data_IF_618358552217
#
_entry.id   IF_618358552217
#
_cell.length_a   1.000
_cell.length_b   1.000
_cell.length_c   1.000
_cell.angle_alpha   90.00
_cell.angle_beta   90.00
_cell.angle_gamma   90.00
#
_symmetry.space_group_name_H-M   'P 1'
#
loop_
_entity.id
_entity.type
_entity.pdbx_description
1 polymer ?
#
# COMPACT_ATOMS: atom_id res chain seq x y z
N UNK A 1 -0.32 20.08 -5.10
CA UNK A 1 1.31 18.93 -4.56
C UNK A 1 0.77 18.70 -3.23
N UNK A 2 0.81 17.46 -2.82
CA UNK A 2 0.20 17.05 -1.45
C UNK A 2 1.80 17.52 -0.97
N UNK A 3 0.73 17.58 1.00
CA UNK A 3 1.39 18.04 1.59
C UNK A 3 2.85 16.89 1.73
N UNK A 4 3.06 16.16 1.39
CA UNK A 4 4.32 14.84 1.31
C UNK A 4 4.74 15.17 0.27
N UNK A 5 4.98 15.90 -0.75
CA UNK A 5 5.43 16.02 -1.58
C UNK A 5 6.61 17.18 -1.37
N UNK A 6 6.96 17.65 -0.24
CA UNK A 6 7.64 18.44 0.21
C UNK A 6 8.56 17.89 1.28
N UNK A 7 8.27 16.72 1.73
CA UNK A 7 8.53 16.72 3.37
C UNK A 7 10.21 15.46 3.16
N UNK A 8 11.12 15.87 2.96
CA UNK A 8 12.04 15.01 3.28
C UNK A 8 11.92 13.85 4.06
N UNK A 9 11.73 12.60 3.82
CA UNK A 9 11.77 11.54 4.82
C UNK A 9 12.88 10.45 5.00
N UNK A 10 12.83 10.28 6.07
CA UNK A 10 14.27 9.13 6.37
C UNK A 10 13.80 8.01 6.47
N UNK A 11 14.40 7.02 5.07
CA UNK A 11 14.11 5.79 5.54
C UNK A 11 15.48 4.68 6.19
N UNK A 12 14.45 3.75 7.07
CA UNK A 12 15.22 2.64 7.45
C UNK A 12 15.11 1.72 6.45
N UNK A 13 16.01 1.05 6.26
CA UNK A 13 16.03 -0.17 5.16
C UNK A 13 17.43 -1.00 5.66
N UNK A 14 17.14 -2.10 5.16
CA UNK A 14 18.25 -3.22 5.01
C UNK A 14 18.87 -3.65 3.96
N UNK A 15 18.67 -2.92 2.46
CA UNK A 15 18.69 -3.14 1.22
C UNK A 15 18.79 -1.61 0.53
N UNK A 16 19.98 -1.54 -0.74
CA UNK A 16 19.70 -0.43 -1.44
C UNK A 16 18.85 -0.27 -2.18
N UNK A 17 18.07 1.29 -1.37
CA UNK A 17 16.79 1.83 -1.60
C UNK A 17 16.55 2.90 -2.95
N UNK A 18 17.79 3.76 -2.40
CA UNK A 18 17.84 5.28 -2.80
C UNK A 18 17.40 5.45 -3.82
N UNK A 19 17.43 4.88 -5.38
CA UNK A 19 17.04 5.18 -6.68
C UNK A 19 15.65 5.04 -6.79
N UNK A 20 14.45 4.36 -5.58
CA UNK A 20 13.41 4.16 -5.77
C UNK A 20 12.62 5.10 -5.08
N UNK A 21 13.33 6.26 -4.17
CA UNK A 21 12.91 7.14 -3.31
C UNK A 21 13.35 8.77 -3.93
N UNK A 22 12.40 9.65 -3.97
CA UNK A 22 12.62 11.02 -4.47
C UNK A 22 14.45 11.41 -3.62
N UNK A 23 14.61 12.30 -4.26
CA UNK A 23 16.30 12.85 -4.26
C UNK A 23 16.37 13.87 -2.85
N UNK A 24 15.80 13.84 -2.18
CA UNK A 24 15.36 14.93 -1.33
C UNK A 24 15.57 13.79 -0.03
N UNK A 25 15.04 12.39 0.24
CA UNK A 25 14.67 11.93 1.60
C UNK A 25 16.48 11.56 1.49
N UNK A 26 16.77 11.32 3.08
CA UNK A 26 17.73 10.78 3.84
C UNK A 26 18.04 8.85 3.99
N UNK A 27 19.14 8.58 4.09
CA UNK A 27 18.83 7.12 4.53
C UNK A 27 19.71 6.44 5.34
N UNK A 28 19.28 5.72 6.71
CA UNK A 28 19.91 4.73 7.37
C UNK A 28 21.11 3.70 6.74
N UNK A 29 21.70 3.33 6.98
CA UNK A 29 23.18 2.39 6.90
C UNK A 29 21.86 1.14 7.14
N UNK A 30 22.49 -0.08 6.24
CA UNK A 30 21.97 -1.38 6.03
C UNK A 30 21.88 -1.98 7.24
N UNK A 31 20.02 -2.30 7.54
CA UNK A 31 20.13 -3.01 8.68
C UNK A 31 20.45 -2.03 10.21
N UNK A 32 20.48 -0.45 10.15
CA UNK A 32 20.74 0.31 11.16
C UNK A 32 20.01 1.08 11.89
N UNK A 33 19.34 0.77 12.63
CA UNK A 33 18.66 2.35 13.83
C UNK A 33 19.56 2.85 14.47
N UNK A 34 20.89 2.80 14.70
CA UNK A 34 21.44 3.75 15.92
C UNK A 34 21.27 4.88 15.98
N UNK A 35 20.61 5.36 14.79
CA UNK A 35 20.19 6.94 14.45
C UNK A 35 18.87 6.93 14.01
N UNK A 36 18.47 7.90 15.13
CA UNK A 36 16.84 8.01 14.44
C UNK A 36 16.79 9.91 14.24
N UNK A 37 16.76 10.60 13.07
CA UNK A 37 16.93 11.83 13.37
C UNK A 37 15.57 13.00 13.58
N UNK A 38 15.86 13.61 14.70
CA UNK A 38 14.83 14.51 15.48
C UNK A 38 14.68 15.09 14.14
N UNK A 39 15.22 16.04 13.45
CA UNK A 39 14.71 16.66 12.28
C UNK A 39 13.84 16.38 10.99
N UNK A 40 13.52 14.85 10.76
CA UNK A 40 13.45 14.61 10.29
C UNK A 40 11.65 14.99 9.94
N UNK A 41 11.04 14.96 8.85
CA UNK A 41 10.24 15.15 8.67
C UNK A 41 8.51 14.02 8.87
N UNK A 42 9.20 13.20 8.92
CA UNK A 42 8.16 11.89 9.44
C UNK A 42 9.19 10.89 8.69
N UNK A 43 9.16 9.21 8.74
CA UNK A 43 10.13 8.30 8.56
C UNK A 43 9.03 7.43 7.67
N UNK A 44 10.13 6.54 6.76
CA UNK A 44 9.72 4.82 6.16
C UNK A 44 10.53 4.19 6.74
N UNK A 45 9.44 2.97 6.77
CA UNK A 45 10.16 1.67 7.23
C UNK A 45 9.96 0.67 6.07
N UNK A 46 11.14 0.22 4.94
CA UNK A 46 11.24 -0.40 4.13
C UNK A 46 12.20 -1.60 4.51
N UNK A 47 12.18 -2.73 4.88
CA UNK A 47 12.79 -3.51 5.36
C UNK A 47 12.27 -4.59 4.45
N UNK A 48 12.95 -5.87 3.04
CA UNK A 48 13.05 -6.45 2.58
C UNK A 48 12.95 -7.87 2.76
N UNK A 49 12.51 -8.81 2.38
CA UNK A 49 12.85 -10.23 3.16
C UNK A 49 14.43 -10.99 2.78
N UNK A 50 15.38 -11.33 3.85
CA UNK A 50 16.43 -11.54 3.77
C UNK A 50 16.59 -12.42 3.05
N UNK A 51 17.79 -12.76 2.00
CA UNK A 51 17.91 -13.67 0.91
C UNK A 51 19.41 -14.51 1.37
N UNK A 52 18.66 -15.91 1.72
CA UNK A 52 20.05 -16.09 2.01
C UNK A 52 20.01 -17.97 2.07
N UNK A 53 20.49 -18.94 2.05
CA UNK A 53 20.55 -20.37 2.12
C UNK A 53 19.96 -20.84 3.45
N UNK A 54 20.18 -20.28 4.61
CA UNK A 54 19.72 -20.82 5.96
C UNK A 54 18.74 -19.99 5.91
N UNK A 55 17.73 -21.18 5.81
CA UNK A 55 16.11 -20.80 6.07
C UNK A 55 15.87 -20.73 7.86
N UNK A 56 16.23 -21.03 8.76
CA UNK A 56 15.98 -20.77 10.49
C UNK A 56 16.85 -19.50 10.34
N UNK A 57 17.80 -19.09 9.87
CA UNK A 57 18.55 -17.52 9.68
C UNK A 57 17.38 -16.86 9.38
N UNK A 58 16.85 -16.88 8.20
CA UNK A 58 15.84 -16.03 7.41
C UNK A 58 15.07 -15.85 8.32
N UNK A 59 14.24 -16.67 8.70
CA UNK A 59 13.21 -16.73 10.26
C UNK A 59 13.70 -15.98 11.39
N UNK A 60 14.49 -16.04 11.79
CA UNK A 60 15.72 -14.98 12.47
C UNK A 60 15.53 -13.99 12.73
N UNK A 61 15.55 -13.23 11.21
CA UNK A 61 16.07 -12.04 10.90
C UNK A 61 14.69 -11.51 10.82
N UNK A 62 14.11 -12.23 10.13
CA UNK A 62 12.63 -11.38 10.23
C UNK A 62 11.90 -11.34 11.46
N UNK A 63 12.22 -11.82 12.33
CA UNK A 63 11.78 -11.55 13.74
C UNK A 63 12.52 -10.46 14.46
N UNK A 64 14.03 -10.36 14.06
CA UNK A 64 14.59 -9.24 14.40
C UNK A 64 14.32 -8.02 14.01
N UNK A 65 13.57 -8.13 12.45
CA UNK A 65 13.11 -6.70 11.99
C UNK A 65 12.19 -6.13 12.52
N UNK A 66 11.09 -7.62 13.15
CA UNK A 66 9.98 -6.68 14.50
C UNK A 66 10.37 -6.13 15.08
N UNK A 67 11.33 -6.54 16.04
CA UNK A 67 11.85 -5.97 17.19
C UNK A 67 12.60 -4.58 16.87
N UNK A 68 13.20 -4.73 15.78
CA UNK A 68 14.36 -3.63 15.62
C UNK A 68 12.66 -2.08 15.34
N UNK A 69 11.48 -2.64 14.60
CA UNK A 69 10.79 -2.31 14.04
C UNK A 69 9.86 -1.20 15.57
N UNK A 70 9.59 -2.14 16.36
CA UNK A 70 9.16 -1.56 17.12
C UNK A 70 9.83 -1.30 17.95
N UNK A 71 11.05 -0.99 18.28
CA UNK A 71 12.11 -0.31 19.40
C UNK A 71 11.96 1.04 18.44
N UNK A 72 12.03 1.44 17.05
CA UNK A 72 12.19 2.24 16.40
C UNK A 72 10.53 2.88 16.35
N UNK A 73 9.29 2.46 16.22
CA UNK A 73 8.24 3.16 16.87
C UNK A 73 7.98 3.55 17.83
N UNK A 74 8.61 3.56 18.69
CA UNK A 74 8.17 3.58 20.34
C UNK A 74 9.40 4.72 20.52
N UNK A 75 10.16 5.30 19.85
CA UNK A 75 11.30 6.47 19.62
C UNK A 75 10.79 7.42 19.00
N UNK A 76 9.96 7.36 18.10
CA UNK A 76 9.35 8.43 17.23
C UNK A 76 8.25 9.36 17.88
N UNK A 77 8.23 10.51 18.40
CA UNK A 77 7.30 11.49 18.45
C UNK A 77 6.04 10.94 17.68
N UNK A 78 4.88 10.47 18.69
CA UNK A 78 3.73 10.44 18.21
C UNK A 78 2.94 11.67 17.29
N UNK A 79 3.54 12.79 17.56
CA UNK A 79 3.21 14.09 15.77
C UNK A 79 3.72 14.03 14.50
N UNK A 80 5.03 12.65 14.22
CA UNK A 80 5.82 12.86 12.79
C UNK A 80 4.82 11.26 12.37
N UNK A 81 5.09 11.34 11.33
CA UNK A 81 4.23 9.94 10.03
C UNK A 81 5.66 8.81 10.18
N UNK A 82 4.76 8.18 10.87
CA UNK A 82 5.88 6.53 10.45
C UNK A 82 4.79 5.68 8.80
N UNK A 83 5.43 5.68 7.99
CA UNK A 83 5.35 4.71 6.74
C UNK A 83 5.94 3.39 6.52
N UNK A 84 5.11 2.38 7.16
CA UNK A 84 5.75 1.20 7.02
C UNK A 84 5.24 0.55 5.44
N UNK A 85 6.15 -0.19 4.87
CA UNK A 85 5.95 -1.03 3.81
C UNK A 85 5.83 -2.62 4.31
N UNK A 86 4.72 -3.32 3.77
CA UNK A 86 4.69 -5.02 4.34
C UNK A 86 5.96 -5.95 3.25
N UNK A 87 6.56 -6.57 4.17
CA UNK A 87 7.40 -7.38 3.31
C UNK A 87 7.01 -8.52 2.40
N UNK A 88 7.66 -8.84 1.40
CA UNK A 88 7.18 -9.53 0.29
C UNK A 88 8.25 -10.85 -0.15
N UNK A 89 7.64 -11.84 0.17
CA UNK A 89 8.64 -12.63 -0.88
C UNK A 89 8.70 -12.96 -2.29
N UNK A 90 9.74 -11.86 -2.93
CA UNK A 90 9.90 -12.10 -4.51
C UNK A 90 11.12 -12.61 -4.67
N UNK A 91 11.87 -13.24 -3.66
CA UNK A 91 13.04 -14.18 -4.45
C UNK A 91 12.57 -15.49 -4.81
N UNK A 92 13.24 -15.72 -5.69
CA UNK A 92 13.06 -17.06 -5.79
C UNK A 92 14.18 -17.85 -5.12
N UNK A 93 13.78 -18.85 -4.28
CA UNK A 93 14.28 -20.06 -3.63
C UNK A 93 15.50 -20.84 -4.52
N UNK A 94 16.55 -20.53 -3.78
CA UNK A 94 17.87 -21.05 -4.92
C UNK A 94 17.53 -22.56 -4.95
N UNK A 95 16.78 -23.21 -3.73
CA UNK A 95 17.05 -24.38 -4.17
C UNK A 95 15.25 -25.29 -3.61
N UNK A 96 15.17 -26.17 -4.18
CA UNK A 96 13.91 -27.09 -4.29
C UNK A 96 13.03 -26.94 -2.96
N UNK A 97 13.72 -26.90 -2.07
CA UNK A 97 12.62 -26.78 -0.44
C UNK A 97 11.61 -25.90 -0.67
N UNK A 98 10.39 -26.27 0.00
CA UNK A 98 9.38 -25.63 0.47
C UNK A 98 9.61 -24.65 1.32
N UNK A 99 9.44 -23.26 1.39
CA UNK A 99 10.08 -22.71 2.61
C UNK A 99 8.79 -22.22 3.35
N UNK A 100 7.72 -22.46 3.59
CA UNK A 100 6.69 -22.67 4.69
C UNK A 100 7.35 -21.47 6.06
N UNK A 101 8.31 -21.76 6.46
CA UNK A 101 8.42 -21.11 7.42
C UNK A 101 9.09 -19.72 7.19
N UNK A 102 9.73 -19.53 6.22
CA UNK A 102 9.87 -18.13 5.88
C UNK A 102 8.86 -17.04 5.45
N UNK A 103 7.96 -17.98 4.55
CA UNK A 103 6.40 -17.11 4.69
C UNK A 103 5.83 -17.19 5.55
N UNK A 104 6.01 -17.96 6.39
CA UNK A 104 5.21 -17.79 7.68
C UNK A 104 5.46 -17.05 8.36
N UNK A 105 6.92 -16.68 8.46
CA UNK A 105 7.52 -15.22 9.44
C UNK A 105 7.00 -14.24 8.63
N UNK A 106 7.33 -14.17 7.09
CA UNK A 106 6.60 -12.92 6.55
C UNK A 106 5.50 -12.21 6.74
N UNK A 107 4.24 -13.45 6.59
CA UNK A 107 3.09 -13.06 6.95
C UNK A 107 2.71 -12.67 8.50
N UNK A 108 3.39 -13.25 9.81
CA UNK A 108 3.50 -12.86 10.61
C UNK A 108 4.04 -11.41 11.02
N UNK A 109 5.02 -11.32 10.29
CA UNK A 109 5.96 -9.51 10.24
C UNK A 109 4.17 -8.48 9.64
N UNK A 110 4.28 -9.09 8.72
CA UNK A 110 3.27 -7.87 7.85
C UNK A 110 1.90 -8.01 8.93
N UNK A 111 1.25 -9.31 9.56
CA UNK A 111 0.24 -8.64 10.26
C UNK A 111 0.52 -8.37 11.45
N UNK A 112 1.77 -8.11 12.17
CA UNK A 112 2.03 -7.53 13.32
C UNK A 112 1.87 -5.75 12.71
N UNK A 113 2.68 -5.66 11.65
CA UNK A 113 2.78 -4.14 11.04
C UNK A 113 1.15 -3.45 10.99
N UNK A 114 0.35 -4.57 10.61
CA UNK A 114 -1.21 -4.34 10.59
C UNK A 114 -1.91 -4.00 11.93
N UNK A 115 -1.46 -4.69 13.06
CA UNK A 115 -2.02 -4.45 13.59
C UNK A 115 -1.56 -3.38 15.08
N UNK A 116 -0.08 -3.03 14.52
CA UNK A 116 0.31 -1.98 15.04
C UNK A 116 0.30 -0.54 14.73
N UNK A 117 -0.75 -0.81 13.56
CA UNK A 117 -1.12 0.48 13.06
C UNK A 117 -2.85 0.87 13.43
N UNK A 118 -3.30 0.18 14.00
CA UNK A 118 -5.22 0.16 14.92
C UNK A 118 -4.31 0.91 15.88
N UNK A 119 -2.99 0.36 16.83
CA UNK A 119 -3.17 1.48 18.05
C UNK A 119 -2.36 2.42 17.90
N UNK A 120 -1.63 2.55 17.23
CA UNK A 120 -0.57 4.18 16.59
C UNK A 120 -1.29 4.70 15.79
N UNK A 121 -2.02 5.82 15.77
CA UNK A 121 -2.45 7.03 15.27
C UNK A 121 -1.41 7.81 13.49
N UNK A 122 -0.13 7.65 14.21
CA UNK A 122 0.93 8.35 13.39
C UNK A 122 1.48 6.95 12.23
N UNK A 123 1.23 5.61 13.05
CA UNK A 123 1.64 4.91 11.96
C UNK A 123 0.71 4.84 10.36
N UNK A 124 1.17 4.27 9.25
CA UNK A 124 0.56 3.91 7.91
C UNK A 124 1.39 2.98 7.49
N UNK A 125 0.51 1.60 7.26
CA UNK A 125 1.18 0.58 6.56
C UNK A 125 0.38 0.86 5.43
N UNK A 126 1.30 0.37 4.17
CA UNK A 126 0.89 0.02 2.93
C UNK A 126 1.65 -1.32 2.45
N UNK A 127 0.80 -1.76 1.61
CA UNK A 127 0.73 -3.38 1.28
C UNK A 127 1.69 -3.26 0.20
N UNK A 128 2.40 -3.48 0.08
CA UNK A 128 3.51 -3.86 -0.47
C UNK A 128 3.40 -4.90 -2.41
N UNK A 129 2.51 -5.49 -1.84
CA UNK A 129 2.02 -6.61 -2.56
C UNK A 129 1.70 -6.07 -3.81
N UNK A 130 0.28 -4.94 -3.28
CA UNK A 130 0.18 -3.99 -4.60
C UNK A 130 0.99 -3.27 -5.54
N UNK A 131 2.05 -3.60 -5.59
CA UNK A 131 2.92 -2.88 -6.47
C UNK A 131 3.82 -4.40 -6.85
N UNK A 132 4.02 -5.39 -6.38
CA UNK A 132 4.93 -6.52 -6.79
C UNK A 132 3.81 -7.41 -7.51
N UNK A 133 2.85 -7.46 -7.37
CA UNK A 133 1.86 -8.35 -8.01
C UNK A 133 1.12 -7.86 -9.45
N UNK A 134 1.87 -6.73 -9.85
CA UNK A 134 1.89 -6.79 -11.33
C UNK A 134 2.90 -7.14 -12.01
N UNK A 135 3.81 -7.76 -11.47
CA UNK A 135 4.94 -8.34 -12.33
C UNK A 135 5.48 -9.52 -11.97
N UNK A 136 5.65 -10.18 -12.86
CA UNK A 136 6.40 -11.45 -12.72
C UNK A 136 7.50 -11.66 -11.87
N UNK A 137 7.55 -12.59 -10.87
CA UNK A 137 9.01 -12.66 -10.10
C UNK A 137 10.27 -12.24 -10.77
N UNK A 138 10.41 -13.02 -11.98
CA UNK A 138 11.60 -12.87 -13.07
C UNK A 138 11.90 -11.27 -13.11
N UNK A 139 11.07 -10.10 -12.97
CA UNK A 139 11.34 -9.07 -13.25
C UNK A 139 11.65 -8.18 -11.60
N UNK A 140 10.64 -8.63 -11.10
CA UNK A 140 11.03 -8.33 -9.32
C UNK A 140 12.60 -7.99 -9.20
N UNK A 141 13.13 -8.91 -9.29
CA UNK A 141 14.58 -9.46 -8.56
C UNK A 141 15.48 -9.74 -9.74
N UNK A 142 16.83 -9.20 -9.64
CA UNK A 142 17.78 -9.63 -10.24
C UNK A 142 19.34 -9.80 -9.31
N UNK A 143 19.70 -11.11 -9.62
CA UNK A 143 20.85 -11.48 -8.87
C UNK A 143 22.03 -10.72 -9.10
N UNK A 144 22.36 -10.08 -10.41
CA UNK A 144 23.36 -9.55 -10.54
C UNK A 144 23.44 -8.29 -10.03
N UNK A 145 22.37 -6.94 -9.79
CA UNK A 145 22.46 -6.05 -9.10
C UNK A 145 22.27 -6.54 -7.48
N UNK A 146 21.89 -7.13 -7.18
CA UNK A 146 21.76 -7.73 -5.88
C UNK A 146 23.74 -7.73 -5.17
N UNK A 147 24.12 -8.66 -5.99
CA UNK A 147 25.01 -8.86 -5.99
C UNK A 147 26.41 -7.37 -6.08
N UNK A 148 25.85 -6.79 -7.11
CA UNK A 148 26.88 -5.56 -6.80
C UNK A 148 26.61 -4.47 -6.01
N UNK A 149 25.50 -4.37 -5.93
CA UNK A 149 24.93 -3.31 -4.57
C UNK A 149 23.73 -3.35 -4.17
N UNK A 150 23.89 -4.84 -3.64
CA UNK A 150 22.36 -5.15 -2.57
C UNK A 150 20.73 -4.64 -2.82
N UNK A 151 21.09 -4.37 -4.11
CA UNK A 151 19.48 -4.13 -4.54
C UNK A 151 18.52 -5.25 -4.42
N UNK A 152 17.65 -5.01 -3.50
CA UNK A 152 16.55 -6.41 -3.17
C UNK A 152 15.34 -6.19 -4.41
N UNK A 153 15.42 -4.85 -5.09
CA UNK A 153 14.17 -4.50 -6.26
C UNK A 153 15.19 -4.63 -7.38
N UNK A 154 14.60 -4.88 -8.59
CA UNK A 154 15.22 -4.68 -9.74
C UNK A 154 14.96 -3.41 -10.33
N UNK A 155 16.34 -2.74 -10.76
CA UNK A 155 16.23 -1.08 -11.32
C UNK A 155 15.48 -0.64 -12.27
N UNK A 156 15.39 -1.94 -13.53
CA UNK A 156 14.31 -1.18 -14.39
C UNK A 156 13.42 -0.98 -13.70
N UNK A 157 12.19 -1.29 -12.50
CA UNK A 157 11.26 -0.59 -11.87
C UNK A 157 11.24 0.62 -11.02
N UNK A 158 12.54 1.23 -11.57
CA UNK A 158 12.33 2.76 -10.68
C UNK A 158 11.46 3.55 -11.13
N UNK A 159 11.02 3.42 -11.96
CA UNK A 159 9.90 4.87 -12.35
C UNK A 159 8.97 4.57 -12.08
N UNK A 160 8.35 3.01 -12.21
CA UNK A 160 6.69 2.34 -11.72
C UNK A 160 6.97 2.52 -10.26
N UNK A 161 8.20 2.35 -9.44
CA UNK A 161 7.63 2.16 -8.12
C UNK A 161 7.31 4.02 -7.64
N UNK A 162 8.66 4.76 -8.06
CA UNK A 162 8.19 6.18 -8.10
C UNK A 162 6.69 6.47 -8.15
N UNK A 163 6.28 6.45 -9.43
CA UNK A 163 5.06 6.55 -9.57
C UNK A 163 3.87 5.59 -9.12
N UNK A 164 4.29 4.62 -8.21
CA UNK A 164 3.07 4.10 -7.19
C UNK A 164 3.30 4.41 -5.83
N UNK A 165 4.42 4.77 -5.79
CA UNK A 165 4.96 5.37 -3.97
C UNK A 165 4.11 7.22 -3.80
N UNK A 166 4.44 7.78 -4.96
CA UNK A 166 4.02 9.02 -5.25
C UNK A 166 2.37 9.09 -5.17
N UNK A 167 1.87 8.08 -5.75
CA UNK A 167 0.39 7.65 -5.78
C UNK A 167 -0.09 7.25 -3.82
N UNK A 168 0.80 6.46 -3.52
CA UNK A 168 0.59 6.31 -1.80
C UNK A 168 0.80 7.05 -1.22
N UNK A 169 1.38 7.78 -1.24
CA UNK A 169 1.76 9.42 -0.52
C UNK A 169 0.12 10.13 -0.67
N UNK A 170 -0.25 10.50 -1.90
CA UNK A 170 -1.30 11.15 -1.79
C UNK A 170 -2.43 10.78 -1.30
N UNK A 171 -2.57 9.51 -1.26
CA UNK A 171 -3.40 8.66 -0.65
C UNK A 171 -3.78 8.85 0.76
N UNK A 172 -2.09 8.55 1.19
CA UNK A 172 -2.14 9.17 2.98
C UNK A 172 -2.79 10.35 3.43
N UNK A 173 -2.17 11.52 2.13
CA UNK A 173 -2.50 13.02 2.77
C UNK A 173 -3.84 13.07 2.31
N UNK A 174 -4.61 12.63 1.26
CA UNK A 174 -5.98 12.98 1.00
C UNK A 174 -6.99 13.27 2.39
N UNK A 175 -7.15 14.18 2.49
CA UNK A 175 -8.59 14.40 3.64
C UNK A 175 -9.74 13.77 2.74
N UNK A 176 -10.39 12.95 3.69
CA UNK A 176 -11.34 11.80 2.95
C UNK A 176 -12.22 12.61 2.43
N UNK A 177 -12.81 12.70 1.55
CA UNK A 177 -13.93 13.27 0.78
C UNK A 177 -15.20 12.68 1.86
N UNK A 178 -15.56 13.72 2.44
CA UNK A 178 -17.15 13.59 3.10
C UNK A 178 -18.36 12.93 2.54
N UNK A 179 -18.59 13.01 1.29
CA UNK A 179 -19.63 13.66 0.30
C UNK A 179 -19.62 13.03 -1.04
N UNK A 180 -20.21 12.19 -1.74
CA UNK A 180 -20.37 12.09 -3.11
C UNK A 180 -21.58 12.44 -3.52
N UNK A 181 -21.25 13.49 -4.58
CA UNK A 181 -23.05 13.15 -5.29
C UNK A 181 -22.98 12.56 -6.48
N UNK A 182 -24.17 11.79 -6.72
CA UNK A 182 -24.65 10.80 -7.81
C UNK A 182 -26.07 11.55 -8.55
N UNK A 183 -25.24 10.86 -9.88
CA UNK A 183 -26.63 11.17 -10.84
C UNK A 183 -26.92 9.83 -11.29
N UNK A 184 -28.50 9.98 -11.26
CA UNK A 184 -29.20 8.62 -11.34
C UNK A 184 -28.81 7.71 -12.74
N UNK A 185 -29.69 8.60 -14.11
CA UNK A 185 -29.43 7.90 -15.21
C UNK A 185 -28.21 7.30 -15.65
N UNK A 186 -28.21 6.25 -15.89
CA UNK A 186 -27.05 5.23 -16.51
C UNK A 186 -25.48 5.56 -16.03
N UNK A 187 -25.83 5.84 -14.34
CA UNK A 187 -25.02 6.14 -13.23
C UNK A 187 -25.32 5.01 -12.04
N UNK A 188 -26.53 5.15 -11.70
CA UNK A 188 -27.27 4.13 -10.72
C UNK A 188 -27.78 2.72 -11.20
N UNK A 189 -28.36 3.50 -12.11
CA UNK A 189 -29.05 2.07 -13.24
C UNK A 189 -28.90 2.44 -14.55
N UNK A 190 -28.59 1.62 -15.55
CA UNK A 190 -28.64 1.73 -16.80
C UNK A 190 -30.16 2.19 -17.62
N UNK A 191 -30.08 3.41 -18.60
CA UNK A 191 -31.51 3.84 -19.38
C UNK A 191 -31.12 5.07 -18.32
N UNK A 192 -32.54 5.84 -19.04
CA UNK A 192 -33.06 7.33 -18.50
C UNK A 192 -34.39 7.03 -18.04
N UNK A 193 -34.74 7.09 -16.78
CA UNK A 193 -36.13 7.00 -16.29
C UNK A 193 -37.35 7.30 -17.05
N UNK A 194 -36.95 8.69 -17.10
CA UNK A 194 -38.56 9.65 -18.44
C UNK A 194 -38.10 9.60 -19.36
N UNK A 195 -37.14 8.48 -20.38
CA UNK A 195 -37.96 7.67 -21.91
C UNK A 195 -37.86 6.47 -22.02
N UNK A 196 -37.30 5.60 -20.80
CA UNK A 196 -37.45 3.90 -20.76
C UNK A 196 -38.58 3.60 -19.77
N UNK A 197 -39.00 4.63 -18.71
CA UNK A 197 -40.33 4.12 -18.15
C UNK A 197 -39.70 3.17 -16.74
N UNK A 198 -39.56 2.53 -15.84
CA UNK A 198 -39.36 1.98 -14.66
C UNK A 198 -39.70 0.12 -15.14
N UNK A 199 -39.79 -0.25 -16.46
CA UNK A 199 -39.65 -1.31 -17.10
C UNK A 199 -38.42 -1.79 -18.39
N UNK A 200 -37.85 -0.35 -18.23
CA UNK A 200 -36.41 -0.12 -19.26
C UNK A 200 -35.46 0.02 -18.80
N UNK A 201 -35.46 0.64 -17.13
CA UNK A 201 -34.47 0.57 -16.94
C UNK A 201 -33.69 -0.71 -16.27
N UNK A 202 -32.24 -0.90 -16.19
CA UNK A 202 -31.29 -2.05 -16.21
C UNK A 202 -30.90 -2.00 -15.04
N UNK A 203 -31.14 -2.97 -14.09
CA UNK A 203 -30.91 -2.90 -12.50
C UNK A 203 -30.84 -4.17 -12.30
N UNK A 204 -30.03 -4.78 -11.79
CA UNK A 204 -30.25 -6.39 -11.51
C UNK A 204 -29.89 -7.36 -12.28
N UNK A 205 -30.30 -8.44 -12.24
CA UNK A 205 -30.31 -9.37 -13.35
C UNK A 205 -28.75 -9.93 -13.93
N UNK A 206 -28.66 -9.93 -15.18
CA UNK A 206 -27.41 -9.83 -16.29
C UNK A 206 -26.93 -8.47 -16.70
N UNK A 207 -25.76 -9.15 -17.11
CA UNK A 207 -25.58 -8.15 -17.94
C UNK A 207 -26.19 -6.75 -18.63
N UNK A 208 -26.23 -5.49 -18.86
CA UNK A 208 -25.56 -4.79 -17.37
C UNK A 208 -26.05 -4.53 -16.62
N UNK A 209 -27.22 -4.92 -16.44
CA UNK A 209 -28.33 -4.52 -14.81
C UNK A 209 -27.10 -5.25 -13.38
N UNK A 210 -26.49 -6.58 -13.45
CA UNK A 210 -25.42 -6.67 -12.27
C UNK A 210 -24.27 -5.83 -12.28
N UNK A 211 -23.68 -4.92 -13.02
CA UNK A 211 -22.71 -3.82 -13.00
C UNK A 211 -23.60 -2.70 -12.41
N UNK A 212 -24.37 -2.62 -12.33
CA UNK A 212 -25.20 -1.48 -11.45
C UNK A 212 -25.19 -1.64 -10.11
N UNK A 213 -26.09 -2.98 -10.29
CA UNK A 213 -26.62 -3.23 -8.52
C UNK A 213 -24.79 -3.76 -8.48
N UNK A 214 -23.82 -3.68 -7.89
CA UNK A 214 -22.97 -4.08 -7.71
C UNK A 214 -22.15 -2.48 -7.33
N UNK A 215 -22.27 -1.64 -8.37
CA UNK A 215 -21.73 -0.49 -8.09
C UNK A 215 -22.54 0.30 -6.87
N UNK A 216 -24.21 -0.07 -6.84
CA UNK A 216 -24.80 0.29 -5.56
C UNK A 216 -24.52 -0.25 -3.93
N UNK A 217 -24.02 -1.21 -4.50
CA UNK A 217 -23.64 -2.33 -2.84
C UNK A 217 -22.27 -1.52 -2.59
N UNK A 218 -21.43 -1.12 -3.32
CA UNK A 218 -20.02 -0.84 -3.50
C UNK A 218 -20.23 0.70 -2.73
N UNK A 219 -21.16 1.84 -3.04
CA UNK A 219 -21.85 2.85 -2.52
C UNK A 219 -22.14 2.90 -1.44
N UNK A 220 -23.33 1.51 -1.10
CA UNK A 220 -22.97 1.44 0.50
C UNK A 220 -22.32 1.16 1.61
N UNK A 221 -21.24 0.65 1.06
CA UNK A 221 -20.03 0.21 1.81
C UNK A 221 -19.15 1.77 2.02
N UNK A 222 -19.21 2.18 0.97
CA UNK A 222 -18.78 3.76 1.20
C UNK A 222 -19.38 4.40 2.21
N UNK A 223 -21.13 4.57 2.37
CA UNK A 223 -21.73 5.26 3.41
C UNK A 223 -21.89 4.56 4.56
N UNK A 224 -21.67 3.29 4.58
CA UNK A 224 -21.35 3.03 6.11
C UNK A 224 -19.92 3.18 6.83
N UNK A 225 -19.12 3.39 5.83
CA UNK A 225 -17.45 4.07 6.07
C UNK A 225 -17.63 5.30 6.60
N UNK A 226 -18.70 6.35 6.79
CA UNK A 226 -19.00 7.18 7.16
C UNK A 226 -18.99 8.32 5.97
N UNK A 227 -18.87 7.87 4.65
CA UNK A 227 -19.08 8.97 3.57
C UNK A 227 -20.67 9.21 3.38
N UNK A 228 -21.26 10.65 3.51
CA UNK A 228 -22.07 11.09 2.89
C UNK A 228 -22.51 10.65 0.89
N UNK A 229 -23.55 10.27 0.99
CA UNK A 229 -24.61 9.85 -0.02
C UNK A 229 -25.21 10.82 -0.29
N UNK A 230 -25.06 11.76 -1.88
CA UNK A 230 -26.25 12.50 -1.95
C UNK A 230 -26.36 12.30 -3.78
N UNK A 231 -27.56 12.80 -3.90
CA UNK A 231 -28.34 12.68 -5.66
C UNK A 231 -28.44 14.00 -5.86
N UNK A 232 -27.89 14.28 -7.25
CA UNK A 232 -28.39 15.69 -8.23
C UNK A 232 -28.75 14.87 -9.15
N UNK A 233 -30.24 14.94 -9.95
CA UNK A 233 -30.70 14.06 -10.93
C UNK A 233 -31.51 15.12 -11.67
N UNK A 234 -31.79 15.00 -13.05
CA UNK A 234 -32.50 16.07 -13.93
C UNK A 234 -34.23 15.60 -13.62
N UNK A 235 -34.37 14.19 -13.53
CA UNK A 235 -35.34 13.61 -13.19
C UNK A 235 -36.30 14.48 -12.23
N UNK A 236 -37.78 14.54 -12.39
CA UNK A 236 -38.87 15.20 -11.94
C UNK A 236 -38.75 13.79 -10.75
N UNK A 237 -38.84 14.40 -9.68
CA UNK A 237 -39.01 13.89 -8.04
C UNK A 237 -40.56 13.02 -7.84
N UNK A 238 -41.69 13.31 -8.81
CA UNK A 238 -42.79 12.99 -9.59
C UNK A 238 -42.95 11.73 -9.85
N UNK A 239 -41.38 11.27 -10.82
CA UNK A 239 -40.90 10.00 -11.45
C UNK A 239 -40.41 8.84 -10.96
#
# INVERSE_FOLDING_TARGET
>A
PSKYHRMSLFVFRNNTVERFFPKDYTFSGYDDISFIPADASGYVWFYQAPIGYNREASVEEIQGYQQKFDFVLAQIDSNKTVIALTMEDIYAAPFTEDDYAVRGAIEQYNAALFEAEKVNTNLKVIDYSEFTRNYPVADLFDWKFYFISQMGINPKLTKDFQAWWNRKLESIALKRKKCIVLDLDNTLWGGVLGEDGISGIKIGGDYPGKAFAFFQKSLLQLSKAGVILTICSKNNEAD
#
